data_IF_775391249987
#
_entry.id   IF_775391249987
#
_cell.length_a   1.000
_cell.length_b   1.000
_cell.length_c   1.000
_cell.angle_alpha   90.00
_cell.angle_beta   90.00
_cell.angle_gamma   90.00
#
_symmetry.space_group_name_H-M   'P 1'
#
loop_
_entity.id
_entity.type
_entity.pdbx_description
1 polymer ?
#
# COMPACT_ATOMS: atom_id res chain seq x y z
N UNK A 1 -31.13 -2.60 -17.16
CA UNK A 1 -30.44 -0.56 -16.73
C UNK A 1 -30.00 -0.72 -15.30
N UNK A 2 -31.18 -1.39 -14.34
CA UNK A 2 -30.44 -0.92 -13.11
C UNK A 2 -29.35 -1.00 -12.25
N UNK A 3 -28.93 -2.50 -12.75
CA UNK A 3 -27.43 -2.71 -12.29
C UNK A 3 -26.50 -2.31 -13.07
N UNK A 4 -25.98 -1.09 -14.58
CA UNK A 4 -25.54 -0.60 -14.83
C UNK A 4 -25.77 0.67 -14.23
N UNK A 5 -26.62 0.98 -13.71
CA UNK A 5 -26.84 2.61 -12.85
C UNK A 5 -25.94 2.31 -11.38
N UNK A 6 -26.43 1.15 -11.10
CA UNK A 6 -25.69 0.93 -9.60
C UNK A 6 -23.92 0.43 -9.92
N UNK A 7 -23.17 0.04 -11.01
CA UNK A 7 -21.89 -0.18 -11.33
C UNK A 7 -21.42 1.41 -11.73
N UNK A 8 -21.97 2.24 -12.60
CA UNK A 8 -21.54 3.54 -12.55
C UNK A 8 -21.60 4.33 -11.30
N UNK A 9 -21.79 3.91 -10.29
CA UNK A 9 -22.04 4.47 -8.39
C UNK A 9 -20.98 3.96 -7.90
N UNK A 10 -19.99 2.99 -8.40
CA UNK A 10 -18.75 2.71 -7.41
C UNK A 10 -17.94 3.64 -7.24
N UNK A 11 -17.49 3.46 -5.68
CA UNK A 11 -16.83 4.11 -5.45
C UNK A 11 -15.26 4.42 -6.10
N UNK A 12 -14.44 5.32 -6.33
CA UNK A 12 -12.99 5.40 -6.90
C UNK A 12 -12.63 4.75 -6.42
N UNK A 13 -11.85 3.79 -6.73
CA UNK A 13 -10.59 2.68 -6.31
C UNK A 13 -9.12 3.43 -6.45
N UNK A 14 -9.27 4.54 -7.35
CA UNK A 14 -8.28 5.21 -7.38
C UNK A 14 -7.15 5.98 -5.96
N UNK A 15 -7.00 6.28 -5.12
CA UNK A 15 -6.82 5.86 -3.78
C UNK A 15 -6.09 4.77 -3.12
N UNK A 16 -6.66 3.71 -3.33
CA UNK A 16 -6.28 2.64 -3.05
C UNK A 16 -5.15 2.08 -4.32
N UNK A 17 -5.44 2.49 -5.55
CA UNK A 17 -4.05 1.79 -6.51
C UNK A 17 -2.92 2.79 -6.08
N UNK A 18 -3.19 4.19 -6.09
CA UNK A 18 -1.47 5.11 -5.04
C UNK A 18 -1.31 4.05 -3.97
N UNK A 19 -2.02 4.15 -3.19
CA UNK A 19 -1.11 3.54 -1.35
C UNK A 19 -0.95 2.25 -1.91
N UNK A 20 -1.82 1.58 -2.28
CA UNK A 20 -1.13 0.07 -2.50
C UNK A 20 -0.04 0.37 -4.03
N UNK A 21 0.17 0.86 -4.80
CA UNK A 21 1.13 0.95 -5.56
C UNK A 21 2.37 1.42 -4.80
N UNK A 22 2.20 2.54 -4.28
CA UNK A 22 3.55 2.97 -3.36
C UNK A 22 3.96 1.96 -2.56
N UNK A 23 2.92 1.38 -1.83
CA UNK A 23 3.38 0.36 -1.42
C UNK A 23 4.36 -0.53 -1.66
N UNK A 24 3.70 -1.34 -2.78
CA UNK A 24 4.70 -2.56 -3.81
C UNK A 24 5.64 -1.56 -3.96
N UNK A 25 5.97 -0.29 -4.83
CA UNK A 25 7.59 0.66 -4.97
C UNK A 25 8.25 0.29 -3.82
N UNK A 26 7.67 0.38 -2.96
CA UNK A 26 9.10 0.36 -1.66
C UNK A 26 9.19 -0.88 -1.60
N UNK A 27 8.38 -1.93 -1.39
CA UNK A 27 8.49 -3.20 -1.03
C UNK A 27 9.37 -4.09 -2.09
N UNK A 28 9.49 -3.27 -3.30
CA UNK A 28 10.76 -3.87 -4.52
C UNK A 28 12.31 -3.33 -4.16
N UNK A 29 11.95 -1.71 -3.91
CA UNK A 29 12.95 -1.23 -3.09
C UNK A 29 13.57 -2.00 -2.15
N UNK A 30 13.04 -2.10 -1.06
CA UNK A 30 13.49 -3.24 -0.13
C UNK A 30 14.39 -4.31 -0.47
N UNK A 31 13.65 -5.46 -1.80
CA UNK A 31 14.12 -6.41 -1.92
C UNK A 31 15.13 -6.15 -2.80
N UNK A 32 15.50 -5.16 -3.17
CA UNK A 32 16.47 -4.64 -4.27
C UNK A 32 17.65 -4.12 -3.57
N UNK A 33 17.69 -3.84 -2.34
CA UNK A 33 18.42 -3.00 -1.73
C UNK A 33 19.31 -3.76 -0.59
N UNK A 34 18.16 -5.44 -0.03
CA UNK A 34 18.36 -6.22 0.92
C UNK A 34 18.95 -6.96 0.11
N UNK A 35 18.71 -7.42 -0.98
CA UNK A 35 19.25 -8.58 -1.74
C UNK A 35 20.78 -8.21 -2.25
N UNK A 36 21.34 -6.84 -2.33
CA UNK A 36 22.29 -6.31 -2.98
C UNK A 36 23.30 -5.83 -1.95
N UNK A 37 23.11 -5.70 -0.73
CA UNK A 37 23.77 -4.90 0.44
C UNK A 37 23.59 -6.25 1.65
N UNK A 38 24.75 -6.66 1.86
CA UNK A 38 24.55 -7.61 3.21
C UNK A 38 24.41 -7.31 4.23
N UNK A 39 24.97 -5.58 4.38
CA UNK A 39 24.26 -5.08 5.62
C UNK A 39 23.70 -4.44 5.95
N UNK A 40 22.28 -4.45 5.19
CA UNK A 40 21.04 -3.93 5.60
C UNK A 40 20.19 -4.12 6.25
N UNK A 41 19.06 -4.16 7.28
CA UNK A 41 19.30 -2.67 7.39
C UNK A 41 19.97 -1.72 7.88
N UNK A 42 21.52 -2.26 8.27
CA UNK A 42 22.31 -0.98 8.73
C UNK A 42 22.50 -1.60 10.06
N UNK A 43 22.10 -0.67 11.22
CA UNK A 43 21.77 -0.35 12.33
C UNK A 43 20.28 -0.48 12.87
N UNK A 44 20.32 -0.40 14.27
CA UNK A 44 18.49 -0.63 15.01
C UNK A 44 17.99 0.91 14.19
N UNK A 45 18.27 1.87 14.14
CA UNK A 45 17.84 3.11 14.06
C UNK A 45 16.81 3.00 12.31
N UNK A 46 18.12 2.27 11.58
CA UNK A 46 17.39 1.70 10.28
C UNK A 46 16.66 0.85 10.28
N UNK A 47 16.86 -0.30 10.75
CA UNK A 47 15.78 -1.07 10.85
C UNK A 47 14.50 -0.43 11.54
N UNK A 48 14.17 0.44 12.30
CA UNK A 48 13.15 1.53 13.00
C UNK A 48 12.68 1.76 11.73
N UNK A 49 13.44 2.78 11.07
CA UNK A 49 12.76 3.47 9.31
C UNK A 49 12.33 3.05 8.62
N UNK A 50 12.61 1.35 8.22
CA UNK A 50 12.27 0.73 7.81
C UNK A 50 10.61 -0.07 8.04
N UNK A 51 10.69 -0.01 9.69
CA UNK A 51 9.43 -0.60 9.90
C UNK A 51 8.23 0.23 9.79
N UNK A 52 9.03 1.34 10.31
CA UNK A 52 7.70 2.74 10.55
C UNK A 52 7.38 2.91 8.75
N UNK A 53 8.03 3.44 8.13
CA UNK A 53 7.36 3.52 6.60
C UNK A 53 6.76 2.38 6.03
N UNK A 54 7.10 1.05 6.43
CA UNK A 54 6.41 -0.08 5.65
C UNK A 54 4.84 -0.02 6.65
N UNK A 55 5.03 0.00 7.72
CA UNK A 55 3.92 0.01 8.57
C UNK A 55 2.73 1.48 8.03
N UNK A 56 3.66 2.32 7.81
CA UNK A 56 2.25 3.37 7.21
C UNK A 56 1.85 3.27 6.59
N UNK A 57 2.88 2.80 5.29
CA UNK A 57 2.12 2.27 4.13
C UNK A 57 1.29 1.57 3.78
N UNK A 58 1.14 0.23 4.59
CA UNK A 58 0.88 -0.79 4.88
C UNK A 58 -0.65 -0.42 5.02
N UNK A 59 -0.70 0.79 6.35
CA UNK A 59 -1.83 1.45 6.67
C UNK A 59 -2.74 1.87 5.90
N UNK A 60 -2.23 3.07 5.22
CA UNK A 60 -2.54 3.38 3.84
C UNK A 60 -3.37 2.65 2.65
N UNK A 61 -2.78 2.00 2.29
CA UNK A 61 -3.07 1.01 1.48
C UNK A 61 -4.28 0.07 2.11
N UNK A 62 -4.36 -0.68 2.75
CA UNK A 62 -5.23 -1.26 3.78
C UNK A 62 -6.18 -0.13 4.12
N UNK A 63 -6.11 1.18 4.57
CA UNK A 63 -7.52 1.83 4.87
C UNK A 63 -7.88 2.41 3.38
N UNK A 64 -7.17 2.65 2.35
CA UNK A 64 -7.90 2.91 1.22
C UNK A 64 -8.45 1.55 0.57
N UNK A 65 -8.29 0.72 0.82
CA UNK A 65 -8.89 -0.90 0.29
C UNK A 65 -10.17 -0.80 1.06
N UNK A 66 -10.37 -0.48 2.51
CA UNK A 66 -11.56 -0.45 3.38
C UNK A 66 -12.49 0.99 2.71
N UNK A 67 -11.96 1.74 2.37
CA UNK A 67 -12.98 2.86 2.01
C UNK A 67 -12.99 2.85 0.69
N UNK A 68 -12.83 2.55 0.05
CA UNK A 68 -13.17 2.57 -1.54
C UNK A 68 -13.79 0.77 -2.14
N UNK A 69 -13.63 0.31 -0.98
CA UNK A 69 -14.26 -1.09 -1.23
C UNK A 69 -16.09 -0.75 -1.29
N UNK A 70 -16.56 -1.42 -2.64
CA UNK A 70 -18.07 -1.58 -2.36
C UNK A 70 -19.02 -2.31 -1.71
N UNK A 71 -18.56 -3.00 -0.72
CA UNK A 71 -18.96 -3.72 0.24
C UNK A 71 -19.64 -3.01 1.14
N UNK A 72 -21.06 -3.13 1.47
CA UNK A 72 -22.11 -2.72 2.17
C UNK A 72 -21.71 -2.10 3.54
N UNK A 73 -21.66 -1.03 4.37
CA UNK A 73 -21.18 -1.26 5.52
C UNK A 73 -22.22 -0.71 6.27
#
# INVERSE_FOLDING_TARGET
>A
MFTLLLAASEPSKVPFYICGGLLVVWALVLAGVGLTRPGFPYHERGARGVMAISGVLMVLAMGTAVITSAFPK
#
